data_IF_759442374611
#
_entry.id   IF_759442374611
#
_cell.length_a   1.000
_cell.length_b   1.000
_cell.length_c   1.000
_cell.angle_alpha   90.00
_cell.angle_beta   90.00
_cell.angle_gamma   90.00
#
_symmetry.space_group_name_H-M   'P 1'
#
loop_
_entity.id
_entity.type
_entity.pdbx_description
1 polymer ?
#
# COMPACT_ATOMS: atom_id res chain seq x y z
N UNK A 1 -33.47 11.22 8.03
CA UNK A 1 -32.13 11.50 7.50
C UNK A 1 -31.44 11.75 9.16
N UNK A 2 -31.08 10.60 9.12
CA UNK A 2 -30.22 10.75 11.04
C UNK A 2 -28.83 11.52 11.13
N UNK A 3 -28.54 12.33 11.72
CA UNK A 3 -27.88 13.25 12.07
C UNK A 3 -26.33 12.87 12.54
N UNK A 4 -26.91 11.41 13.02
CA UNK A 4 -25.51 10.46 13.66
C UNK A 4 -24.56 9.86 12.41
N UNK A 5 -25.03 9.60 11.34
CA UNK A 5 -23.93 8.96 9.94
C UNK A 5 -23.09 10.04 9.76
N UNK A 6 -22.67 11.11 9.62
CA UNK A 6 -21.74 12.19 9.46
C UNK A 6 -21.08 12.67 10.73
N UNK A 7 -21.05 12.01 11.78
CA UNK A 7 -20.04 12.00 12.79
C UNK A 7 -19.06 11.18 13.27
N UNK A 8 -19.07 10.03 11.90
CA UNK A 8 -18.26 8.97 12.12
C UNK A 8 -17.23 8.97 10.86
N UNK A 9 -17.60 10.07 9.78
CA UNK A 9 -16.56 10.50 8.77
C UNK A 9 -15.56 11.19 9.01
N UNK A 10 -15.80 12.53 10.09
CA UNK A 10 -14.67 13.34 10.63
C UNK A 10 -13.44 12.92 11.10
N UNK A 11 -13.70 11.97 11.93
CA UNK A 11 -12.55 11.30 13.18
C UNK A 11 -12.00 10.57 11.86
N UNK A 12 -11.55 9.93 11.12
CA UNK A 12 -10.54 9.27 9.80
C UNK A 12 -9.75 10.34 9.56
N UNK A 13 -10.29 11.41 9.34
CA UNK A 13 -9.14 12.45 8.84
C UNK A 13 -8.62 12.81 9.08
N UNK A 14 -8.29 12.65 10.62
CA UNK A 14 -6.83 13.61 11.65
C UNK A 14 -5.56 12.47 11.82
N UNK A 15 -5.47 10.90 11.14
CA UNK A 15 -4.56 10.42 11.53
C UNK A 15 -3.59 9.98 10.47
N UNK A 16 -3.35 10.73 9.69
CA UNK A 16 -2.48 10.08 8.36
C UNK A 16 -1.69 11.27 8.15
N UNK A 17 -1.03 11.80 9.81
CA UNK A 17 -0.06 12.77 9.23
C UNK A 17 1.05 12.02 10.62
N UNK A 18 2.33 12.60 9.68
CA UNK A 18 3.29 11.72 10.78
C UNK A 18 4.36 10.35 10.05
N UNK A 19 4.83 10.35 9.08
CA UNK A 19 6.09 9.32 8.75
C UNK A 19 6.71 10.05 7.35
N UNK A 20 7.23 11.09 7.55
CA UNK A 20 8.29 11.44 6.85
C UNK A 20 9.87 11.59 7.23
N UNK A 21 10.52 10.36 7.66
CA UNK A 21 11.95 10.19 8.42
C UNK A 21 12.75 9.95 7.44
N UNK A 22 12.92 11.06 6.18
CA UNK A 22 14.34 10.78 5.27
C UNK A 22 15.18 10.85 6.00
N UNK A 23 16.04 10.22 6.05
CA UNK A 23 17.50 9.90 6.46
C UNK A 23 18.32 10.34 5.36
N UNK A 24 18.92 11.34 5.47
CA UNK A 24 19.91 11.66 4.48
C UNK A 24 21.37 11.01 5.24
N UNK A 25 21.80 10.46 4.43
CA UNK A 25 23.27 10.11 4.84
C UNK A 25 24.38 10.81 4.59
N UNK A 26 25.09 12.10 5.33
CA UNK A 26 26.02 13.03 4.68
C UNK A 26 27.56 12.30 4.78
N UNK A 27 27.92 11.69 3.70
CA UNK A 27 28.79 11.38 3.12
C UNK A 27 29.86 12.92 3.45
N UNK A 28 30.70 12.93 4.64
CA UNK A 28 31.67 14.00 4.33
C UNK A 28 32.88 13.56 3.50
N UNK A 29 33.02 14.44 2.60
CA UNK A 29 34.02 14.50 1.63
C UNK A 29 35.49 15.73 2.34
N UNK A 30 36.60 15.04 2.29
CA UNK A 30 37.42 15.91 2.71
C UNK A 30 37.88 17.16 1.42
N UNK A 31 38.57 18.73 1.81
CA UNK A 31 38.82 19.95 0.96
C UNK A 31 39.88 19.43 0.38
N UNK A 32 39.90 19.94 -1.18
CA UNK A 32 40.80 19.91 -1.86
C UNK A 32 40.10 21.05 -3.18
N UNK A 33 41.60 21.55 -3.64
CA UNK A 33 41.70 22.73 -3.93
C UNK A 33 41.33 23.47 -5.61
N UNK A 34 40.75 24.54 -5.56
CA UNK A 34 40.65 25.66 -6.33
C UNK A 34 39.97 25.22 -7.76
N UNK A 35 39.43 26.38 -8.15
CA UNK A 35 38.91 27.00 -9.41
C UNK A 35 38.21 26.20 -10.50
N UNK A 36 37.04 26.51 -11.23
CA UNK A 36 36.71 27.11 -12.20
C UNK A 36 34.82 27.02 -12.47
N UNK A 37 34.61 28.54 -12.88
CA UNK A 37 33.68 28.28 -13.09
C UNK A 37 32.84 27.72 -14.40
N UNK A 38 31.25 27.31 -13.78
CA UNK A 38 30.50 26.80 -15.18
C UNK A 38 28.89 27.11 -14.43
N UNK A 39 28.22 27.47 -15.00
CA UNK A 39 26.55 27.63 -14.90
C UNK A 39 26.03 26.22 -14.41
N UNK A 40 25.40 26.16 -13.20
CA UNK A 40 23.85 25.97 -12.61
C UNK A 40 23.46 25.31 -13.84
N UNK A 41 23.70 23.63 -13.80
CA UNK A 41 22.73 22.23 -14.11
C UNK A 41 22.53 22.22 -12.51
N UNK A 42 21.13 22.72 -12.90
CA UNK A 42 20.06 22.27 -11.69
C UNK A 42 19.75 20.97 -12.04
N UNK A 43 20.03 19.89 -11.21
CA UNK A 43 19.82 18.44 -11.23
C UNK A 43 18.67 18.27 -10.45
N UNK A 44 17.17 18.20 -11.26
CA UNK A 44 15.73 18.19 -10.73
C UNK A 44 15.83 16.99 -10.79
N UNK A 45 16.31 16.11 -9.97
CA UNK A 45 16.01 14.58 -9.70
C UNK A 45 14.14 15.16 -9.37
N UNK A 46 13.91 14.08 -10.86
CA UNK A 46 12.20 13.92 -10.84
C UNK A 46 11.57 13.12 -9.85
N UNK A 47 11.93 13.40 -8.41
CA UNK A 47 11.26 12.76 -7.56
C UNK A 47 9.79 11.84 -8.01
N UNK A 48 9.62 11.06 -8.42
CA UNK A 48 8.62 10.12 -8.91
C UNK A 48 7.94 10.03 -7.99
N UNK A 49 6.84 10.68 -8.08
CA UNK A 49 5.78 10.89 -7.13
C UNK A 49 4.90 9.96 -7.11
N UNK A 50 5.05 8.91 -6.44
CA UNK A 50 4.16 7.62 -6.34
C UNK A 50 2.77 8.07 -6.58
N UNK A 51 1.60 7.54 -6.64
CA UNK A 51 0.03 7.69 -7.08
C UNK A 51 -0.29 6.94 -5.54
N UNK A 52 -0.89 8.01 -4.57
CA UNK A 52 -1.31 7.41 -2.90
C UNK A 52 -2.51 6.25 -3.10
N UNK A 53 -3.20 5.23 -3.09
CA UNK A 53 -3.94 4.16 -3.45
C UNK A 53 -4.69 3.87 -2.10
N UNK A 54 -6.26 4.21 -2.27
CA UNK A 54 -7.02 3.40 -0.76
C UNK A 54 -6.74 2.12 -1.13
N UNK A 55 -6.25 1.12 0.00
CA UNK A 55 -6.54 -0.29 -0.18
C UNK A 55 -7.30 -0.96 1.41
N UNK A 56 -8.15 -2.14 0.82
CA UNK A 56 -8.91 -2.79 1.81
C UNK A 56 -8.45 -4.29 2.09
N UNK A 57 -8.35 -4.95 3.10
CA UNK A 57 -7.86 -6.05 3.13
C UNK A 57 -8.75 -6.95 3.75
N UNK A 58 -9.45 -8.09 2.99
CA UNK A 58 -10.69 -8.91 2.69
C UNK A 58 -11.90 -8.13 3.01
N UNK A 59 -11.68 -7.76 1.67
CA UNK A 59 -13.41 -6.86 0.97
C UNK A 59 -14.42 -7.69 1.15
N UNK A 60 -14.68 -8.82 1.08
CA UNK A 60 -16.05 -9.44 1.62
C UNK A 60 -16.38 -9.49 2.91
N UNK A 61 -15.86 -9.75 3.66
CA UNK A 61 -16.06 -9.21 5.11
C UNK A 61 -15.80 -7.48 6.06
N UNK A 62 -16.85 -7.61 6.36
CA UNK A 62 -17.45 -6.43 7.18
C UNK A 62 -16.59 -6.48 8.51
N UNK A 63 -15.34 -6.88 8.29
CA UNK A 63 -14.12 -6.99 9.44
C UNK A 63 -12.90 -6.84 8.41
N UNK A 64 -12.38 -6.19 9.12
CA UNK A 64 -10.97 -6.24 8.79
C UNK A 64 -9.88 -6.72 8.71
N UNK A 65 -9.60 -8.52 9.25
CA UNK A 65 -9.15 -9.03 10.12
C UNK A 65 -8.69 -10.23 9.15
N UNK A 66 -7.23 -10.67 9.89
CA UNK A 66 -6.90 -11.75 9.23
C UNK A 66 -6.78 -12.72 10.58
N UNK A 67 -6.98 -14.11 10.13
CA UNK A 67 -7.48 -15.08 11.14
C UNK A 67 -6.11 -16.31 10.90
N UNK A 68 -4.72 -16.23 11.93
CA UNK A 68 -3.40 -16.96 11.64
C UNK A 68 -3.36 -18.01 11.74
N UNK A 69 -4.83 -18.91 11.96
CA UNK A 69 -4.91 -20.48 11.68
C UNK A 69 -5.77 -21.27 10.68
N UNK A 70 -6.65 -19.77 9.65
CA UNK A 70 -7.61 -20.45 8.50
C UNK A 70 -6.15 -20.10 7.75
N UNK A 71 -5.91 -21.65 6.92
CA UNK A 71 -5.65 -22.23 5.67
C UNK A 71 -6.59 -21.47 4.35
N UNK A 72 -6.05 -20.90 3.72
CA UNK A 72 -6.68 -20.08 2.46
C UNK A 72 -6.26 -19.03 1.73
N UNK A 73 -7.01 -18.76 1.11
CA UNK A 73 -6.66 -17.42 0.84
C UNK A 73 -7.55 -15.63 1.39
N UNK A 74 -6.65 -14.86 1.50
CA UNK A 74 -6.98 -13.53 1.55
C UNK A 74 -6.95 -12.16 0.27
N UNK A 75 -8.32 -11.94 0.75
CA UNK A 75 -8.37 -11.03 -0.32
C UNK A 75 -8.29 -9.37 -0.32
N UNK A 76 -7.30 -8.81 -1.07
CA UNK A 76 -6.66 -7.10 -0.73
C UNK A 76 -7.55 -6.65 -2.34
N UNK A 77 -8.01 -5.38 -1.77
CA UNK A 77 -8.76 -4.76 -2.91
C UNK A 77 -7.51 -3.01 -3.06
N UNK A 78 -7.58 -3.29 -4.07
CA UNK A 78 -6.80 -1.75 -4.31
C UNK A 78 -8.29 -1.01 -4.71
N UNK A 79 -9.22 0.10 -4.49
CA UNK A 79 -10.49 0.95 -4.99
C UNK A 79 -9.82 2.07 -5.73
N UNK A 80 -10.82 1.71 -6.84
CA UNK A 80 -11.14 2.79 -7.58
C UNK A 80 -11.77 3.64 -7.45
N UNK A 81 -11.52 5.04 -8.31
CA UNK A 81 -11.94 6.04 -8.48
C UNK A 81 -11.64 7.24 -9.45
N UNK A 82 -11.84 8.54 -9.49
CA UNK A 82 -12.33 9.08 -10.41
C UNK A 82 -10.51 9.55 -11.14
N UNK A 83 -9.46 9.26 -10.12
CA UNK A 83 -8.25 9.74 -10.08
C UNK A 83 -7.36 8.29 -10.30
N UNK A 84 -8.16 7.06 -10.22
CA UNK A 84 -7.46 5.58 -10.21
C UNK A 84 -8.44 4.92 -11.51
N UNK A 85 -8.08 4.44 -12.42
CA UNK A 85 -8.32 3.48 -13.43
C UNK A 85 -7.53 2.04 -13.10
N UNK A 86 -8.03 1.48 -11.93
CA UNK A 86 -7.39 0.21 -11.55
C UNK A 86 -7.19 -0.64 -12.98
N UNK A 87 -7.85 -0.92 -14.25
CA UNK A 87 -7.57 -1.40 -15.01
C UNK A 87 -6.04 -1.16 -15.96
N UNK A 88 -5.80 0.22 -15.28
CA UNK A 88 -4.57 0.30 -15.96
C UNK A 88 -3.15 0.26 -15.30
N UNK A 89 -3.33 -0.83 -13.97
CA UNK A 89 -2.63 -1.62 -13.48
C UNK A 89 -1.75 -2.67 -13.82
N UNK A 90 -0.34 -2.70 -13.96
CA UNK A 90 0.45 -3.77 -14.37
C UNK A 90 0.21 -4.77 -13.72
N UNK A 91 -0.74 -5.82 -13.66
CA UNK A 91 -0.38 -6.67 -12.74
C UNK A 91 0.69 -7.76 -12.02
N UNK A 92 1.98 -8.16 -13.24
CA UNK A 92 2.97 -8.52 -12.95
C UNK A 92 3.58 -7.48 -12.58
N UNK A 93 3.70 -6.33 -11.74
CA UNK A 93 3.96 -5.25 -11.21
C UNK A 93 3.38 -5.92 -9.78
N UNK A 94 2.31 -5.57 -9.34
CA UNK A 94 1.56 -5.66 -8.18
C UNK A 94 2.66 -6.72 -7.23
N UNK A 95 2.88 -6.17 -5.88
CA UNK A 95 3.83 -6.44 -4.85
C UNK A 95 3.13 -5.93 -3.91
N UNK A 96 2.83 -6.60 -2.89
CA UNK A 96 2.11 -7.01 -1.09
C UNK A 96 3.44 -7.13 -0.39
N UNK A 97 3.93 -5.66 0.15
CA UNK A 97 4.80 -6.01 1.45
C UNK A 97 4.41 -5.84 2.79
N UNK A 98 4.91 -5.73 4.03
CA UNK A 98 4.52 -5.07 5.08
C UNK A 98 5.44 -4.43 5.74
N UNK A 99 5.33 -3.02 6.33
CA UNK A 99 6.24 -2.34 6.70
C UNK A 99 7.83 -2.99 7.87
N UNK A 100 7.11 -3.28 8.44
CA UNK A 100 8.26 -4.45 9.55
C UNK A 100 9.25 -5.85 8.67
N UNK A 101 8.88 -5.44 7.37
CA UNK A 101 10.11 -6.36 6.92
C UNK A 101 10.20 -5.98 5.21
N UNK A 102 11.39 -6.07 4.77
CA UNK A 102 11.42 -6.32 3.38
C UNK A 102 11.03 -6.47 2.48
N UNK A 103 10.22 -7.70 3.14
CA UNK A 103 9.88 -9.08 1.76
C UNK A 103 8.48 -8.64 1.60
N UNK A 104 8.02 -9.25 0.02
CA UNK A 104 7.42 -9.41 -0.57
C UNK A 104 6.59 -10.40 -1.05
N UNK A 105 5.31 -10.47 -1.50
CA UNK A 105 4.61 -11.44 -2.01
C UNK A 105 3.75 -10.81 -3.28
N UNK A 106 3.61 -11.80 -4.07
CA UNK A 106 2.32 -11.46 -5.30
C UNK A 106 1.23 -11.89 -5.09
N UNK A 107 0.29 -11.60 -5.73
CA UNK A 107 -0.76 -12.06 -5.82
C UNK A 107 -1.01 -13.69 -6.66
N UNK A 108 -1.73 -14.64 -6.27
CA UNK A 108 -1.96 -15.63 -6.90
C UNK A 108 -3.12 -15.98 -8.02
N UNK A 109 -4.02 -14.46 -7.62
CA UNK A 109 -5.20 -14.34 -8.60
C UNK A 109 -5.41 -12.90 -8.49
N UNK A 110 -6.32 -12.48 -9.49
CA UNK A 110 -7.02 -10.91 -9.85
C UNK A 110 -8.35 -10.96 -10.01
N UNK A 111 -9.24 -10.44 -9.78
CA UNK A 111 -10.48 -10.13 -9.50
C UNK A 111 -10.43 -8.57 -9.95
N UNK A 112 -11.74 -7.90 -10.69
CA UNK A 112 -12.08 -6.50 -11.19
C UNK A 112 -13.67 -6.98 -10.93
N UNK A 113 -14.11 -5.93 -10.00
CA UNK A 113 -14.95 -5.99 -9.24
C UNK A 113 -15.50 -4.30 -8.57
N UNK A 114 -17.16 -4.09 -8.59
CA UNK A 114 -17.07 -2.61 -8.03
C UNK A 114 -17.45 -3.00 -6.02
N UNK A 115 -16.25 -2.99 -5.45
CA UNK A 115 -16.87 -3.45 -4.01
C UNK A 115 -17.33 -2.35 -2.85
N UNK A 116 -17.13 -1.58 -3.54
CA UNK A 116 -17.96 -0.29 -2.66
C UNK A 116 -18.71 -0.03 -3.17
N UNK A 117 -19.29 -0.13 -4.34
CA UNK A 117 -20.94 0.26 -4.65
C UNK A 117 -20.76 1.79 -5.04
N UNK A 118 -19.78 2.32 -5.37
CA UNK A 118 -19.60 3.26 -5.43
C UNK A 118 -19.54 3.95 -7.19
N UNK A 119 -19.39 2.85 -8.61
CA UNK A 119 -19.68 2.80 -9.64
C UNK A 119 -18.18 3.06 -10.30
N UNK A 120 -17.05 2.89 -9.17
CA UNK A 120 -15.58 2.98 -9.98
C UNK A 120 -15.24 1.15 -9.64
N UNK A 121 -14.35 0.59 -10.68
CA UNK A 121 -14.00 -0.80 -10.62
C UNK A 121 -12.65 -1.12 -9.48
N UNK A 122 -13.29 -1.36 -8.53
CA UNK A 122 -12.02 -2.07 -8.00
C UNK A 122 -10.66 -3.64 -8.15
N UNK A 123 -9.66 -3.32 -7.85
CA UNK A 123 -9.03 -5.00 -8.15
C UNK A 123 -8.92 -5.31 -6.96
N UNK A 124 -9.31 -6.66 -7.04
CA UNK A 124 -9.38 -7.39 -5.82
C UNK A 124 -8.17 -8.41 -6.58
N UNK A 125 -7.19 -8.67 -5.93
CA UNK A 125 -6.12 -9.44 -5.38
C UNK A 125 -6.37 -10.84 -4.29
N UNK A 126 -5.69 -11.67 -4.66
CA UNK A 126 -5.67 -12.92 -4.08
C UNK A 126 -4.35 -13.19 -3.58
N UNK A 127 -4.41 -13.25 -2.21
CA UNK A 127 -2.99 -14.06 -1.86
C UNK A 127 -3.26 -15.68 -0.41
N UNK A 128 -2.01 -16.12 -0.68
CA UNK A 128 -1.98 -17.10 0.11
C UNK A 128 -1.52 -16.81 1.79
N UNK A 129 -2.39 -17.12 2.36
CA UNK A 129 -2.62 -16.92 4.03
C UNK A 129 -1.07 -17.18 4.53
N UNK A 130 -0.83 -18.31 4.12
CA UNK A 130 -0.04 -18.98 4.88
C UNK A 130 1.40 -18.32 4.55
N UNK A 131 1.48 -17.95 3.20
CA UNK A 131 2.73 -16.82 2.77
C UNK A 131 2.87 -15.57 3.48
N UNK A 132 1.87 -15.01 3.30
CA UNK A 132 1.38 -13.82 4.09
C UNK A 132 2.08 -14.11 5.53
N UNK A 133 1.88 -14.69 6.06
CA UNK A 133 1.90 -15.01 7.65
C UNK A 133 3.42 -15.86 7.93
N UNK A 134 4.18 -16.52 7.15
CA UNK A 134 5.64 -16.70 7.11
C UNK A 134 6.42 -15.59 6.63
N UNK A 135 6.14 -14.61 5.60
CA UNK A 135 7.24 -14.06 5.31
C UNK A 135 7.08 -12.61 6.21
N UNK A 136 6.27 -12.17 6.73
CA UNK A 136 5.63 -10.63 7.16
C UNK A 136 5.95 -11.55 9.03
N UNK A 137 5.83 -12.24 9.22
CA UNK A 137 6.08 -12.98 10.71
C UNK A 137 5.25 -12.51 11.29
N UNK A 138 3.94 -12.76 10.49
CA UNK A 138 2.65 -12.30 11.86
C UNK A 138 2.26 -13.00 12.36
N UNK A 139 2.78 -14.49 13.06
CA UNK A 139 2.78 -14.65 13.75
C UNK A 139 3.11 -14.42 15.15
N UNK A 140 3.98 -13.25 15.63
CA UNK A 140 4.02 -12.52 16.50
C UNK A 140 3.52 -11.32 16.96
N UNK A 141 2.70 -11.10 16.20
CA UNK A 141 1.78 -9.96 15.95
C UNK A 141 0.16 -10.13 16.38
N UNK A 142 -0.15 -11.14 17.68
CA UNK A 142 -1.47 -11.48 17.50
C UNK A 142 -2.02 -10.36 18.61
N UNK A 143 -3.50 -10.27 18.08
CA UNK A 143 -4.07 -9.07 18.50
C UNK A 143 -3.79 -7.76 18.50
N UNK A 144 -2.45 -7.61 17.07
CA UNK A 144 -1.89 -6.23 16.74
C UNK A 144 -2.82 -5.79 15.70
N UNK A 145 -2.27 -4.79 15.13
CA UNK A 145 -2.78 -4.22 13.85
C UNK A 145 -1.17 -4.45 12.83
N UNK A 146 -1.22 -5.12 11.63
CA UNK A 146 -0.28 -5.56 10.75
C UNK A 146 -0.40 -4.13 9.65
N UNK A 147 0.41 -3.12 9.33
CA UNK A 147 0.64 -2.33 8.07
C UNK A 147 0.76 -3.12 7.06
N UNK A 148 0.06 -3.41 5.92
CA UNK A 148 0.15 -3.54 4.86
C UNK A 148 0.04 -2.69 3.70
N UNK A 149 1.31 -3.06 2.96
CA UNK A 149 1.36 -1.98 1.82
C UNK A 149 1.46 -2.67 0.43
N UNK A 150 0.74 -2.02 -0.52
CA UNK A 150 0.38 -2.22 -1.76
C UNK A 150 1.22 -1.58 -2.83
N UNK A 151 2.19 -1.92 -3.69
CA UNK A 151 3.01 -1.39 -4.63
C UNK A 151 2.73 -1.67 -6.18
N UNK A 152 2.38 -1.38 -6.79
CA UNK A 152 2.16 -1.81 -8.26
C UNK A 152 2.56 -0.64 -9.29
N UNK A 153 2.94 -0.94 -10.97
CA UNK A 153 2.90 0.18 -11.59
C UNK A 153 1.89 0.30 -12.38
N UNK A 154 1.53 1.84 -13.18
CA UNK A 154 0.20 1.70 -14.10
C UNK A 154 0.82 1.93 -15.73
N UNK A 155 0.51 1.60 -16.34
CA UNK A 155 0.67 1.53 -17.97
C UNK A 155 -0.15 3.17 -18.65
N UNK A 156 0.58 3.95 -18.31
CA UNK A 156 0.65 5.34 -18.76
C UNK A 156 1.08 5.26 -19.81
N UNK A 157 0.56 6.58 -20.56
CA UNK A 157 1.14 6.21 -22.36
C UNK A 157 2.88 7.54 -22.70
N UNK A 158 3.01 8.27 -21.22
CA UNK A 158 3.97 9.38 -21.33
C UNK A 158 5.15 8.47 -19.78
N UNK A 159 4.73 6.52 -19.86
CA UNK A 159 5.76 6.00 -18.68
C UNK A 159 5.12 5.36 -17.75
N UNK A 160 5.82 4.46 -17.09
CA UNK A 160 5.34 3.81 -15.99
C UNK A 160 5.13 4.43 -14.89
N UNK A 161 4.47 4.64 -14.33
CA UNK A 161 3.84 5.61 -12.86
C UNK A 161 3.89 4.73 -11.91
N UNK A 162 4.36 4.50 -10.82
CA UNK A 162 4.41 4.10 -9.76
C UNK A 162 3.29 4.12 -8.62
N UNK A 163 2.40 2.72 -8.11
CA UNK A 163 1.67 3.36 -7.03
C UNK A 163 1.70 2.76 -5.57
N UNK A 164 1.29 3.22 -4.85
CA UNK A 164 1.06 2.72 -3.40
C UNK A 164 0.34 2.90 -2.33
N UNK A 165 -0.51 1.91 -2.00
CA UNK A 165 -1.36 1.81 -1.20
C UNK A 165 -0.97 1.32 -0.03
N UNK A 166 -1.52 1.67 1.27
CA UNK A 166 -1.59 1.29 2.45
C UNK A 166 -2.77 0.79 3.72
N UNK A 167 -2.75 -0.09 3.86
CA UNK A 167 -3.91 -0.96 4.94
C UNK A 167 -3.41 -1.63 5.82
N UNK A 168 -4.51 -1.13 6.66
CA UNK A 168 -3.88 -1.84 8.20
C UNK A 168 -5.06 -3.16 8.38
N UNK A 169 -4.43 -4.37 8.59
CA UNK A 169 -5.59 -5.34 9.17
C UNK A 169 -4.78 -5.73 10.81
N UNK A 170 -6.30 -6.06 11.40
CA UNK A 170 -6.01 -7.10 12.49
C UNK A 170 -5.99 -8.38 12.36
N UNK A 171 -5.06 -9.19 12.97
CA UNK A 171 -4.37 -10.30 13.46
C UNK A 171 -5.00 -11.03 14.29
N UNK A 172 -6.11 -11.98 14.12
CA UNK A 172 -6.94 -12.35 15.38
C UNK A 172 -5.81 -13.75 15.35
N UNK A 173 -5.82 -14.52 16.86
CA UNK A 173 -5.61 -15.23 17.26
C UNK A 173 -6.54 -16.73 17.14
N UNK A 174 -6.09 -17.65 16.85
CA UNK A 174 -7.09 -18.90 16.76
C UNK A 174 -7.71 -19.11 18.35
N UNK A 175 -8.85 -18.79 18.77
CA UNK A 175 -9.41 -19.90 19.83
C UNK A 175 -10.17 -20.77 19.63
N UNK A 176 -9.38 -22.22 19.77
CA UNK A 176 -9.82 -23.31 19.60
C UNK A 176 -10.91 -23.38 20.61
#
# INVERSE_FOLDING_TARGET
MNAEAQKASLNRKIRIFISVLVMMSIAAYPAGSAASESPDQGDYQEQETALDVEVMVNPDRNVNCLKTMELGDVKIAVLGSDELDVTQIQTESVALGCEKTEESIKPLAFEYEDISTDGYTDLVMVFDSHEMIVKFDLKNCFCKEAPLKVTASLDESAGAKAITGSGTTLILPSFR
#
